data_IF_285381823028
#
_entry.id   IF_285381823028
#
_cell.length_a   1.000
_cell.length_b   1.000
_cell.length_c   1.000
_cell.angle_alpha   90.00
_cell.angle_beta   90.00
_cell.angle_gamma   90.00
#
_symmetry.space_group_name_H-M   'P 1'
#
loop_
_entity.id
_entity.type
_entity.pdbx_description
1 polymer ?
#
# COMPACT_ATOMS: atom_id res chain seq x y z
N UNK A 1 22.18 85.43 -21.82
CA UNK A 1 22.76 85.33 -23.43
C UNK A 1 24.06 84.75 -23.49
N UNK A 2 24.14 83.54 -23.55
CA UNK A 2 25.90 83.52 -23.98
C UNK A 2 26.38 83.87 -25.16
N UNK A 3 27.56 84.95 -24.50
CA UNK A 3 28.04 85.60 -26.21
C UNK A 3 28.76 84.60 -26.83
N UNK A 4 28.87 84.26 -27.74
CA UNK A 4 29.35 83.71 -28.64
C UNK A 4 30.39 84.29 -29.19
N UNK A 5 32.04 84.23 -28.43
CA UNK A 5 33.01 85.15 -29.04
C UNK A 5 33.37 85.23 -30.39
N UNK A 6 33.79 86.36 -31.12
CA UNK A 6 33.49 87.21 -32.27
C UNK A 6 33.96 86.55 -33.21
N UNK A 7 35.30 85.63 -32.64
CA UNK A 7 35.94 85.02 -33.48
C UNK A 7 35.43 83.25 -34.09
N UNK A 8 34.63 82.89 -33.30
CA UNK A 8 33.66 81.70 -33.79
C UNK A 8 32.64 82.01 -34.37
N UNK A 9 31.89 83.03 -34.17
CA UNK A 9 30.71 83.33 -35.11
C UNK A 9 30.60 83.19 -36.59
N UNK A 10 32.14 83.33 -37.51
CA UNK A 10 32.10 82.71 -38.83
C UNK A 10 31.87 81.41 -38.98
N UNK A 11 32.88 80.46 -38.07
CA UNK A 11 32.51 79.49 -38.05
C UNK A 11 31.38 78.73 -38.40
N UNK A 12 30.58 79.03 -36.75
CA UNK A 12 28.89 79.09 -36.32
C UNK A 12 28.29 79.39 -37.66
N UNK A 13 28.49 80.37 -38.24
CA UNK A 13 27.40 80.62 -39.60
C UNK A 13 27.58 79.57 -40.80
N UNK A 14 29.09 79.35 -40.94
CA UNK A 14 29.30 78.82 -41.83
C UNK A 14 28.35 76.94 -41.52
N UNK A 15 28.87 76.45 -40.22
CA UNK A 15 28.11 75.24 -40.10
C UNK A 15 26.81 75.62 -40.10
N UNK A 16 26.10 76.28 -39.59
CA UNK A 16 24.43 76.55 -39.79
C UNK A 16 24.06 76.70 -41.20
N UNK A 17 25.11 77.35 -42.07
CA UNK A 17 24.34 76.96 -43.58
C UNK A 17 25.13 75.88 -44.09
N UNK A 18 25.77 75.16 -43.81
CA UNK A 18 26.34 73.87 -44.81
C UNK A 18 26.23 72.87 -43.80
N UNK A 19 25.79 72.86 -42.21
CA UNK A 19 25.72 71.58 -41.86
C UNK A 19 24.79 70.53 -42.28
N UNK A 20 24.27 70.57 -43.11
CA UNK A 20 23.08 69.75 -43.62
C UNK A 20 23.94 68.96 -44.82
N UNK A 21 24.29 69.72 -45.20
CA UNK A 21 25.80 69.07 -46.43
C UNK A 21 26.60 68.22 -46.16
N UNK A 22 27.49 68.65 -44.95
CA UNK A 22 28.43 68.51 -44.26
C UNK A 22 27.57 66.75 -43.21
N UNK A 23 27.00 66.95 -43.08
CA UNK A 23 26.21 65.40 -42.13
C UNK A 23 26.07 64.36 -43.06
N UNK A 24 25.08 65.09 -44.33
CA UNK A 24 24.77 64.23 -45.19
C UNK A 24 25.58 62.99 -45.64
N UNK A 25 26.65 63.71 -45.90
CA UNK A 25 27.81 62.40 -46.36
C UNK A 25 28.26 61.73 -44.96
N UNK A 26 28.60 62.66 -44.07
CA UNK A 26 29.51 61.95 -42.77
C UNK A 26 28.21 60.71 -42.61
N UNK A 27 27.07 60.67 -42.51
CA UNK A 27 26.00 60.03 -41.16
C UNK A 27 25.90 58.46 -42.08
N UNK A 28 26.05 58.38 -43.67
CA UNK A 28 26.32 56.91 -44.28
C UNK A 28 27.74 56.87 -43.89
N UNK A 29 28.75 57.65 -44.04
CA UNK A 29 29.93 56.66 -44.17
C UNK A 29 30.33 56.62 -42.52
N UNK A 30 29.95 56.78 -41.32
CA UNK A 30 30.17 56.08 -40.30
C UNK A 30 28.79 54.78 -39.96
N UNK A 31 27.83 54.89 -40.30
CA UNK A 31 26.93 53.95 -40.26
C UNK A 31 26.89 52.79 -40.80
N UNK A 32 26.93 52.79 -42.31
CA UNK A 32 27.74 51.90 -43.38
C UNK A 32 28.94 50.55 -43.11
N UNK A 33 29.87 51.49 -42.41
CA UNK A 33 30.76 50.18 -41.82
C UNK A 33 30.47 49.83 -40.97
N UNK A 34 29.79 50.43 -39.94
CA UNK A 34 30.13 49.66 -38.37
C UNK A 34 28.77 49.09 -38.94
N UNK A 35 27.70 48.48 -39.25
CA UNK A 35 26.91 47.55 -40.06
C UNK A 35 27.17 46.73 -40.67
N UNK A 36 28.13 46.86 -41.93
CA UNK A 36 28.96 45.55 -42.33
C UNK A 36 29.77 45.01 -41.34
N UNK A 37 30.44 45.55 -40.04
CA UNK A 37 30.94 45.06 -39.04
C UNK A 37 31.00 44.24 -38.01
N UNK A 38 29.65 44.70 -37.82
CA UNK A 38 28.68 44.17 -36.77
C UNK A 38 27.91 43.13 -37.27
N UNK A 39 27.80 42.84 -38.59
CA UNK A 39 27.15 41.48 -39.33
C UNK A 39 27.84 40.62 -39.60
N UNK A 40 29.16 40.95 -39.82
CA UNK A 40 30.42 39.80 -40.19
C UNK A 40 30.72 39.05 -38.63
N UNK A 41 30.73 40.14 -37.61
CA UNK A 41 31.18 39.26 -36.33
C UNK A 41 30.20 38.58 -35.83
N UNK A 42 29.18 39.28 -36.46
CA UNK A 42 27.77 38.33 -35.62
C UNK A 42 27.62 36.68 -36.49
N UNK A 43 27.56 36.57 -37.51
CA UNK A 43 28.07 35.85 -38.44
C UNK A 43 29.15 34.65 -38.26
N UNK A 44 29.99 35.01 -37.83
CA UNK A 44 31.05 34.33 -37.76
C UNK A 44 30.98 33.85 -35.57
N UNK A 45 30.46 34.56 -35.47
CA UNK A 45 30.04 33.88 -33.67
C UNK A 45 29.25 32.82 -33.65
N UNK A 46 28.43 33.25 -34.77
CA UNK A 46 27.04 32.09 -35.06
C UNK A 46 27.35 30.80 -35.80
N UNK A 47 28.51 30.62 -36.91
CA UNK A 47 29.20 29.67 -37.44
C UNK A 47 30.10 28.89 -36.27
N UNK A 48 30.92 29.58 -35.05
CA UNK A 48 31.85 28.99 -34.49
C UNK A 48 30.85 28.55 -33.45
N UNK A 49 29.77 28.79 -33.22
CA UNK A 49 28.98 27.99 -31.96
C UNK A 49 28.16 27.38 -32.80
N UNK A 50 28.15 27.05 -34.05
CA UNK A 50 27.54 25.87 -34.43
C UNK A 50 28.41 24.78 -34.61
N UNK A 51 29.44 25.25 -34.89
CA UNK A 51 30.59 24.11 -35.69
C UNK A 51 30.92 23.54 -33.82
N UNK A 52 31.29 24.68 -32.59
CA UNK A 52 31.21 23.99 -31.06
C UNK A 52 30.33 22.95 -30.81
N UNK A 53 28.75 23.68 -31.41
CA UNK A 53 27.55 22.60 -30.71
C UNK A 53 27.97 20.96 -31.38
N UNK A 54 28.25 21.14 -33.19
CA UNK A 54 27.97 19.99 -33.93
C UNK A 54 29.52 18.73 -33.47
N UNK A 55 30.48 19.80 -32.80
CA UNK A 55 31.49 19.28 -32.11
C UNK A 55 30.99 18.25 -30.99
N UNK A 56 30.30 18.57 -30.37
CA UNK A 56 30.10 18.65 -29.11
C UNK A 56 28.51 16.58 -29.18
N UNK A 57 27.84 17.24 -29.94
CA UNK A 57 26.88 16.20 -30.85
C UNK A 57 27.40 14.96 -31.49
N UNK A 58 28.63 15.22 -31.74
CA UNK A 58 29.23 14.43 -32.70
C UNK A 58 30.34 13.55 -31.61
N UNK A 59 30.45 14.16 -31.08
CA UNK A 59 31.09 13.35 -29.48
C UNK A 59 30.20 12.86 -29.00
N UNK A 60 29.10 13.21 -29.16
CA UNK A 60 27.57 12.42 -28.30
C UNK A 60 27.06 10.97 -28.80
N UNK A 61 27.27 11.58 -30.23
CA UNK A 61 27.48 10.15 -31.69
C UNK A 61 28.30 9.00 -31.13
N UNK A 62 29.21 9.45 -31.21
CA UNK A 62 30.75 8.72 -30.98
C UNK A 62 30.14 7.52 -30.00
N UNK A 63 29.68 8.41 -28.49
CA UNK A 63 29.45 7.37 -27.63
C UNK A 63 28.29 6.43 -27.59
N UNK A 64 27.26 7.01 -28.06
CA UNK A 64 26.06 6.11 -29.00
C UNK A 64 26.31 4.74 -29.78
N UNK A 65 27.36 5.09 -30.66
CA UNK A 65 28.28 3.55 -31.35
C UNK A 65 29.04 3.01 -30.68
N UNK A 66 28.73 2.95 -29.57
CA UNK A 66 29.50 1.60 -27.74
C UNK A 66 28.30 1.08 -27.46
N UNK A 67 27.80 -0.12 -28.34
CA UNK A 67 26.86 -1.32 -27.64
C UNK A 67 28.19 -2.30 -27.16
N UNK A 68 26.96 -2.74 -25.41
CA UNK A 68 26.67 -1.89 -24.80
C UNK A 68 27.82 -1.61 -23.77
N UNK A 69 27.75 -0.72 -22.73
CA UNK A 69 29.04 -0.48 -22.03
C UNK A 69 28.43 -1.26 -20.24
N UNK A 70 28.55 -2.18 -19.96
CA UNK A 70 28.72 -2.40 -18.17
C UNK A 70 29.56 -2.35 -18.13
N UNK A 71 30.07 -1.47 -17.34
CA UNK A 71 31.03 -1.04 -16.67
C UNK A 71 31.13 -2.14 -16.08
N UNK A 72 32.07 -3.18 -15.89
CA UNK A 72 31.95 -4.35 -14.75
C UNK A 72 32.09 -3.79 -13.63
N UNK A 73 33.12 -3.24 -13.44
CA UNK A 73 32.97 -2.76 -11.80
C UNK A 73 32.33 -2.15 -11.40
N UNK A 74 31.50 -1.09 -11.87
CA UNK A 74 29.95 -0.93 -11.38
C UNK A 74 28.92 -2.35 -11.27
N UNK A 75 29.10 -3.03 -11.96
CA UNK A 75 27.73 -4.34 -12.01
C UNK A 75 28.29 -4.54 -10.78
N UNK A 76 29.40 -5.09 -10.95
CA UNK A 76 30.12 -5.66 -9.42
C UNK A 76 29.67 -4.88 -8.19
N UNK A 77 29.67 -3.74 -8.00
CA UNK A 77 29.49 -2.89 -7.02
C UNK A 77 28.06 -2.71 -6.58
N UNK A 78 27.60 -3.01 -7.58
CA UNK A 78 25.87 -2.48 -7.15
C UNK A 78 25.36 -4.29 -6.94
N UNK A 79 25.88 -4.82 -7.49
CA UNK A 79 25.26 -6.64 -7.07
C UNK A 79 25.64 -6.86 -5.85
N UNK A 80 27.03 -6.31 -5.28
CA UNK A 80 27.67 -5.96 -3.74
C UNK A 80 26.99 -5.35 -2.72
N UNK A 81 26.41 -4.61 -3.17
CA UNK A 81 25.21 -3.07 -2.07
C UNK A 81 23.95 -3.81 -2.63
N UNK A 82 23.43 -4.36 -3.75
CA UNK A 82 22.39 -5.35 -3.78
C UNK A 82 22.48 -6.38 -3.27
N UNK A 83 23.54 -6.97 -3.05
CA UNK A 83 23.35 -8.78 -2.25
C UNK A 83 23.49 -8.06 -0.11
N UNK A 84 24.43 -6.64 0.18
CA UNK A 84 24.32 -6.43 1.11
C UNK A 84 22.84 -5.95 1.55
N UNK A 85 22.33 -5.06 0.89
CA UNK A 85 21.09 -4.50 1.25
C UNK A 85 19.77 -5.91 1.57
N UNK A 86 19.80 -6.80 0.42
CA UNK A 86 19.20 -8.18 1.20
C UNK A 86 19.17 -8.89 2.20
N UNK A 87 21.11 -8.73 2.55
CA UNK A 87 21.05 -9.92 3.63
C UNK A 87 20.37 -8.57 4.87
N UNK A 88 20.81 -7.14 4.69
CA UNK A 88 20.64 -6.71 6.03
C UNK A 88 18.72 -6.95 5.82
N UNK A 89 17.95 -6.39 5.19
CA UNK A 89 16.56 -6.41 5.10
C UNK A 89 16.47 -8.02 5.32
N UNK A 90 16.70 -8.79 5.13
CA UNK A 90 16.38 -10.56 5.26
C UNK A 90 16.73 -10.57 7.23
N UNK A 91 17.77 -9.86 7.40
CA UNK A 91 17.89 -10.21 8.91
C UNK A 91 17.22 -9.25 9.77
N UNK A 92 17.03 -8.38 9.43
CA UNK A 92 15.80 -7.23 9.99
C UNK A 92 14.73 -7.96 10.26
N UNK A 93 14.14 -8.72 8.86
CA UNK A 93 12.88 -9.45 8.84
C UNK A 93 13.16 -10.80 10.26
N UNK A 94 13.81 -11.57 9.82
CA UNK A 94 14.13 -12.12 11.05
C UNK A 94 14.32 -11.44 12.45
N UNK A 95 15.04 -10.56 12.57
CA UNK A 95 14.65 -10.62 13.96
C UNK A 95 13.38 -9.77 14.64
N UNK A 96 12.77 -9.41 13.15
CA UNK A 96 11.16 -8.34 13.88
C UNK A 96 10.31 -10.47 13.64
N UNK A 97 10.24 -11.05 12.92
CA UNK A 97 9.97 -12.48 13.21
C UNK A 97 10.08 -13.79 14.27
N UNK A 98 11.29 -13.35 15.02
CA UNK A 98 12.02 -13.69 16.05
C UNK A 98 11.21 -12.85 17.32
N UNK A 99 11.27 -11.79 17.36
CA UNK A 99 10.55 -10.96 18.35
C UNK A 99 9.11 -11.16 18.73
N UNK A 100 8.41 -12.06 17.51
CA UNK A 100 7.15 -12.54 17.69
C UNK A 100 6.72 -13.62 17.96
N UNK A 101 7.86 -14.55 18.62
CA UNK A 101 7.62 -15.94 18.71
C UNK A 101 6.81 -16.27 20.04
N UNK A 102 6.68 -14.83 20.96
CA UNK A 102 5.57 -15.38 22.07
C UNK A 102 4.54 -15.39 21.18
N UNK A 103 3.92 -14.71 20.27
CA UNK A 103 2.74 -14.25 19.72
C UNK A 103 2.20 -15.50 19.02
N UNK A 104 3.01 -16.26 18.34
CA UNK A 104 2.88 -17.59 17.87
C UNK A 104 2.64 -18.86 18.36
N UNK A 105 2.16 -18.56 19.03
CA UNK A 105 1.49 -20.43 20.30
C UNK A 105 0.55 -20.82 19.69
N UNK A 106 0.63 -21.92 19.62
CA UNK A 106 -0.17 -22.48 19.33
C UNK A 106 -1.06 -23.30 20.61
N UNK A 107 -2.77 -23.54 20.07
CA UNK A 107 -3.80 -23.88 21.31
C UNK A 107 -3.50 -25.22 21.77
N UNK A 108 -3.20 -25.59 22.98
CA UNK A 108 -2.61 -27.01 23.43
C UNK A 108 -3.82 -27.68 23.52
N UNK A 109 -5.40 -27.61 23.10
CA UNK A 109 -5.97 -28.39 22.64
C UNK A 109 -6.02 -28.94 21.60
N UNK A 110 -4.99 -28.85 20.57
CA UNK A 110 -4.79 -29.75 18.97
C UNK A 110 -3.97 -30.74 19.87
N UNK A 111 -3.39 -31.08 20.75
CA UNK A 111 -2.98 -31.76 21.29
C UNK A 111 -1.06 -31.71 20.88
N UNK A 112 -0.22 -32.74 21.53
CA UNK A 112 0.88 -32.52 21.66
C UNK A 112 1.29 -33.47 20.10
N UNK A 113 0.80 -34.08 19.98
CA UNK A 113 1.03 -34.77 18.10
C UNK A 113 0.86 -34.25 17.23
N UNK A 114 0.20 -32.75 17.39
CA UNK A 114 -0.38 -32.03 16.01
C UNK A 114 1.47 -30.62 16.27
N UNK A 115 1.24 -30.46 17.63
CA UNK A 115 2.11 -29.56 18.32
C UNK A 115 3.60 -30.21 17.30
N UNK A 116 3.64 -31.21 17.76
CA UNK A 116 5.19 -32.20 17.58
C UNK A 116 5.25 -32.00 16.01
N UNK A 117 4.17 -32.70 14.84
CA UNK A 117 4.36 -32.70 13.68
C UNK A 117 4.20 -31.05 13.25
N UNK A 118 3.90 -30.24 13.45
CA UNK A 118 3.75 -28.63 13.54
C UNK A 118 5.21 -28.31 13.55
N UNK A 119 6.06 -28.16 14.57
CA UNK A 119 7.11 -28.01 14.68
C UNK A 119 8.22 -28.63 13.82
N UNK A 120 8.35 -29.96 13.16
CA UNK A 120 8.96 -30.67 12.09
C UNK A 120 8.57 -30.33 10.92
N UNK A 121 7.59 -29.57 10.53
CA UNK A 121 7.01 -29.22 9.23
C UNK A 121 7.92 -28.52 8.74
N UNK A 122 8.47 -28.94 7.57
CA UNK A 122 9.44 -28.19 6.22
C UNK A 122 8.24 -27.57 5.54
N UNK A 123 8.81 -26.44 4.97
CA UNK A 123 7.93 -25.32 4.10
C UNK A 123 7.44 -26.40 2.93
N UNK A 124 6.10 -26.61 2.26
CA UNK A 124 5.63 -27.20 1.42
C UNK A 124 5.03 -28.18 1.38
N UNK A 125 5.40 -28.78 2.78
CA UNK A 125 5.04 -29.99 3.33
C UNK A 125 3.81 -30.44 4.06
N UNK A 126 2.68 -31.11 3.85
CA UNK A 126 1.42 -30.98 4.38
C UNK A 126 1.71 -32.24 5.69
N UNK A 127 0.39 -31.55 6.27
CA UNK A 127 -0.54 -32.55 7.53
C UNK A 127 -0.97 -33.74 7.40
N UNK A 128 -0.60 -34.88 8.45
CA UNK A 128 -1.60 -35.55 7.76
C UNK A 128 -3.28 -35.45 7.70
N UNK A 129 -4.32 -36.07 7.12
CA UNK A 129 -5.14 -35.79 7.11
C UNK A 129 -6.10 -36.06 8.24
N UNK A 130 -6.02 -36.53 8.89
CA UNK A 130 -6.53 -36.97 10.18
C UNK A 130 -6.03 -35.77 11.27
N UNK A 131 -5.00 -35.06 11.62
CA UNK A 131 -4.61 -33.40 11.52
C UNK A 131 -5.58 -32.65 11.14
N UNK A 132 -5.57 -32.36 10.26
CA UNK A 132 -6.12 -31.72 9.46
C UNK A 132 -7.83 -31.82 9.68
N UNK A 133 -8.43 -33.20 9.94
CA UNK A 133 -9.94 -33.31 10.66
C UNK A 133 -10.32 -33.03 11.59
N UNK A 134 -9.31 -33.08 12.85
CA UNK A 134 -8.88 -32.73 14.00
C UNK A 134 -9.18 -30.94 14.16
N UNK A 135 -8.14 -30.69 13.36
CA UNK A 135 -8.10 -28.61 13.07
C UNK A 135 -9.53 -28.74 12.88
N UNK A 136 -10.51 -28.80 12.25
CA UNK A 136 -11.40 -28.86 11.26
C UNK A 136 -12.63 -28.52 12.57
N UNK A 137 -12.56 -29.52 13.16
CA UNK A 137 -13.44 -29.79 14.69
C UNK A 137 -13.10 -28.82 15.61
N UNK A 138 -11.87 -28.34 15.80
CA UNK A 138 -11.70 -28.03 16.68
C UNK A 138 -11.42 -26.32 17.05
N UNK A 139 -11.49 -25.43 15.67
CA UNK A 139 -11.14 -24.63 15.44
C UNK A 139 -12.46 -23.51 15.71
N UNK A 140 -13.72 -24.49 15.38
CA UNK A 140 -15.23 -23.06 16.21
C UNK A 140 -14.91 -22.90 17.43
N UNK A 141 -14.38 -23.65 18.30
CA UNK A 141 -14.81 -23.97 19.55
C UNK A 141 -13.14 -23.21 20.18
N UNK A 142 -12.37 -23.26 19.49
CA UNK A 142 -11.40 -21.98 19.76
C UNK A 142 -11.83 -20.73 19.27
N UNK A 143 -12.78 -20.48 18.20
CA UNK A 143 -13.40 -18.99 18.20
C UNK A 143 -14.26 -18.65 19.09
N UNK A 144 -15.15 -19.82 19.57
CA UNK A 144 -16.37 -19.55 20.97
C UNK A 144 -15.29 -18.79 21.80
N UNK A 145 -14.38 -19.01 22.18
CA UNK A 145 -13.69 -18.19 23.15
C UNK A 145 -13.52 -16.35 22.97
N UNK A 146 -13.22 -16.03 21.75
CA UNK A 146 -13.03 -14.71 21.33
C UNK A 146 -13.57 -14.09 22.46
N UNK A 147 -15.50 -14.26 22.20
CA UNK A 147 -16.01 -12.65 22.76
C UNK A 147 -15.47 -12.80 24.57
N UNK A 148 -15.24 -13.59 25.20
CA UNK A 148 -14.98 -13.96 26.54
C UNK A 148 -13.31 -13.16 26.68
N UNK A 149 -12.39 -12.90 25.85
CA UNK A 149 -11.49 -12.37 26.26
C UNK A 149 -11.39 -11.25 26.29
N UNK A 150 -13.03 -10.24 25.68
CA UNK A 150 -12.59 -8.79 25.30
C UNK A 150 -13.83 -8.49 26.78
N UNK A 151 -14.52 -9.46 27.27
CA UNK A 151 -15.42 -9.52 28.21
C UNK A 151 -16.96 -9.23 27.82
N UNK A 152 -16.77 -9.68 26.64
CA UNK A 152 -18.08 -9.36 25.62
C UNK A 152 -18.86 -10.92 25.90
N UNK A 153 -20.50 -10.85 25.84
CA UNK A 153 -21.15 -11.94 26.05
C UNK A 153 -20.88 -12.74 24.59
N UNK A 154 -21.12 -14.28 24.85
CA UNK A 154 -20.66 -14.82 23.85
C UNK A 154 -22.22 -15.21 22.93
N UNK A 155 -22.44 -15.26 21.79
CA UNK A 155 -23.63 -15.21 21.14
C UNK A 155 -23.06 -16.45 19.77
N UNK A 156 -21.64 -16.84 19.60
CA UNK A 156 -21.35 -17.82 18.76
C UNK A 156 -22.26 -19.27 18.94
N UNK A 157 -23.11 -19.51 18.43
CA UNK A 157 -23.92 -20.75 18.48
C UNK A 157 -23.67 -21.63 16.96
N UNK A 158 -23.56 -22.77 17.62
CA UNK A 158 -23.61 -24.11 16.29
C UNK A 158 -24.79 -24.07 15.49
N UNK A 159 -25.04 -24.01 14.16
CA UNK A 159 -26.47 -24.13 13.48
C UNK A 159 -27.31 -25.55 14.16
N UNK A 160 -26.67 -26.54 14.42
CA UNK A 160 -26.88 -27.70 14.96
C UNK A 160 -27.56 -27.59 16.65
N UNK A 161 -26.84 -26.92 17.51
CA UNK A 161 -26.88 -26.66 18.78
C UNK A 161 -28.40 -25.53 18.88
N UNK A 162 -28.37 -24.87 17.95
CA UNK A 162 -29.08 -23.71 17.71
C UNK A 162 -30.40 -24.56 17.23
N UNK A 163 -30.84 -25.56 16.78
CA UNK A 163 -31.70 -26.27 16.55
C UNK A 163 -32.24 -27.14 17.85
N UNK A 164 -31.23 -27.46 18.28
CA UNK A 164 -31.47 -28.33 19.91
C UNK A 164 -32.30 -27.39 20.93
N UNK A 165 -31.73 -26.22 20.65
CA UNK A 165 -32.14 -25.20 21.66
C UNK A 165 -33.85 -24.62 21.25
N UNK A 166 -33.88 -24.76 20.55
CA UNK A 166 -35.05 -24.45 19.37
C UNK A 166 -36.30 -25.13 19.86
N UNK A 167 -35.76 -26.73 20.21
CA UNK A 167 -36.43 -27.78 19.93
C UNK A 167 -36.89 -28.02 21.57
N UNK A 168 -37.05 -27.44 22.58
CA UNK A 168 -37.82 -27.83 23.92
C UNK A 168 -39.33 -27.33 23.84
N UNK A 169 -39.28 -29.27 24.24
CA UNK A 169 -40.99 -29.44 24.83
C UNK A 169 -41.91 -28.97 24.65
N UNK A 170 -42.71 -29.08 23.20
CA UNK A 170 -44.03 -29.51 22.87
C UNK A 170 -44.46 -30.72 22.86
N UNK A 171 -45.15 -31.59 24.19
CA UNK A 171 -45.87 -32.56 23.67
C UNK A 171 -47.17 -32.90 23.18
N UNK A 172 -46.85 -33.20 21.80
CA UNK A 172 -48.01 -33.51 21.06
C UNK A 172 -47.68 -33.89 19.98
N UNK A 173 -48.07 -35.21 19.26
CA UNK A 173 -47.96 -36.05 17.70
C UNK A 173 -49.04 -35.27 17.09
N UNK A 174 -48.57 -34.41 15.86
CA UNK A 174 -49.14 -34.25 14.94
C UNK A 174 -48.37 -34.36 13.35
N UNK A 175 -48.88 -34.99 12.10
CA UNK A 175 -48.07 -35.16 11.14
C UNK A 175 -47.30 -33.51 10.66
N UNK A 176 -46.15 -33.66 9.57
CA UNK A 176 -45.81 -32.41 9.21
C UNK A 176 -46.20 -32.07 8.02
N UNK A 177 -46.12 -30.60 7.49
CA UNK A 177 -46.69 -29.55 6.56
C UNK A 177 -46.83 -28.27 6.53
N UNK A 178 -45.98 -27.49 5.90
CA UNK A 178 -46.27 -26.29 4.99
C UNK A 178 -46.73 -25.75 5.60
N UNK A 179 -47.37 -25.07 6.83
CA UNK A 179 -48.24 -23.70 7.42
C UNK A 179 -47.27 -23.42 8.66
N UNK A 180 -46.76 -23.48 9.14
CA UNK A 180 -45.78 -22.80 10.19
C UNK A 180 -45.00 -21.76 9.89
N UNK A 181 -44.88 -21.19 8.56
CA UNK A 181 -43.99 -19.93 7.91
C UNK A 181 -45.13 -18.96 7.72
N UNK A 182 -46.20 -19.10 6.48
CA UNK A 182 -47.51 -17.75 6.91
C UNK A 182 -48.02 -17.48 7.47
N UNK A 183 -48.01 -18.16 9.03
CA UNK A 183 -48.83 -17.39 9.82
C UNK A 183 -48.12 -16.42 10.82
N UNK A 184 -46.20 -16.62 10.77
CA UNK A 184 -45.31 -15.12 11.58
C UNK A 184 -45.29 -13.83 10.17
N UNK A 185 -45.76 -13.81 9.30
CA UNK A 185 -46.17 -12.61 8.88
C UNK A 185 -46.91 -11.50 8.60
N UNK A 186 -47.96 -12.05 9.55
CA UNK A 186 -49.20 -11.35 9.70
C UNK A 186 -49.96 -10.64 11.25
N UNK A 187 -48.47 -10.48 11.73
CA UNK A 187 -49.19 -9.82 13.44
C UNK A 187 -48.79 -8.45 13.18
N UNK A 188 -48.78 -7.30 13.17
CA UNK A 188 -48.32 -6.29 13.62
C UNK A 188 -48.88 -5.69 15.22
N UNK A 189 -47.68 -5.56 15.85
CA UNK A 189 -47.82 -5.63 17.32
C UNK A 189 -48.18 -6.68 18.10
N UNK A 190 -47.11 -7.52 18.52
CA UNK A 190 -46.83 -8.35 19.51
C UNK A 190 -45.27 -8.68 19.97
N UNK A 191 -45.40 -7.73 20.90
CA UNK A 191 -44.24 -7.57 21.67
C UNK A 191 -43.93 -9.53 22.96
N UNK A 192 -43.42 -9.77 22.48
CA UNK A 192 -42.44 -11.28 23.03
C UNK A 192 -42.55 -11.06 24.35
N UNK A 193 -43.67 -11.13 25.28
CA UNK A 193 -43.07 -11.05 26.65
C UNK A 193 -42.52 -11.98 27.46
N UNK A 194 -41.52 -12.43 27.78
CA UNK A 194 -40.64 -13.70 28.14
C UNK A 194 -38.83 -13.42 27.94
N UNK A 195 -38.51 -12.49 27.39
CA UNK A 195 -37.01 -12.33 27.90
C UNK A 195 -36.98 -11.43 28.56
N UNK A 196 -36.97 -12.02 30.13
CA UNK A 196 -36.22 -10.91 30.84
C UNK A 196 -34.94 -10.60 30.39
N UNK A 197 -34.21 -9.53 29.76
CA UNK A 197 -33.31 -8.97 29.25
C UNK A 197 -31.92 -9.52 29.99
N UNK A 198 -31.57 -10.68 30.18
CA UNK A 198 -30.20 -10.97 30.85
C UNK A 198 -29.56 -9.87 31.06
N UNK A 199 -29.47 -9.60 32.47
CA UNK A 199 -28.72 -7.69 32.66
C UNK A 199 -27.08 -8.54 31.76
N UNK A 200 -26.65 -8.06 30.94
CA UNK A 200 -25.42 -8.38 30.19
C UNK A 200 -24.67 -7.71 31.35
N UNK A 201 -23.08 -8.79 31.77
CA UNK A 201 -22.13 -8.79 33.10
C UNK A 201 -21.53 -7.63 31.62
N UNK A 202 -21.57 -7.75 30.55
CA UNK A 202 -20.31 -7.60 29.61
C UNK A 202 -19.80 -6.21 29.31
N UNK A 203 -18.62 -6.26 29.25
CA UNK A 203 -17.92 -4.65 29.63
C UNK A 203 -18.07 -4.11 27.74
N UNK A 204 -18.14 -5.22 27.29
CA UNK A 204 -18.29 -4.64 25.63
C UNK A 204 -19.28 -5.25 24.89
N UNK A 205 -20.31 -4.44 24.02
CA UNK A 205 -21.29 -5.08 23.07
C UNK A 205 -20.35 -5.62 21.90
N UNK A 206 -20.83 -6.73 21.54
CA UNK A 206 -20.08 -6.89 20.52
C UNK A 206 -21.56 -7.80 19.06
N UNK A 207 -21.77 -7.29 18.73
CA UNK A 207 -22.75 -7.31 17.41
C UNK A 207 -22.78 -8.91 17.21
N UNK A 208 -24.14 -9.60 17.98
CA UNK A 208 -24.35 -11.18 17.13
C UNK A 208 -24.11 -11.36 15.74
N UNK A 209 -24.83 -10.80 15.26
CA UNK A 209 -24.29 -10.60 13.44
C UNK A 209 -22.86 -11.09 12.93
N UNK A 210 -22.21 -10.20 13.63
CA UNK A 210 -20.75 -9.86 13.23
C UNK A 210 -19.77 -11.18 14.13
N UNK A 211 -20.36 -11.72 15.44
CA UNK A 211 -20.00 -13.10 16.12
C UNK A 211 -20.16 -14.39 15.12
N UNK A 212 -21.53 -14.48 15.01
CA UNK A 212 -21.77 -15.54 14.23
C UNK A 212 -21.35 -15.57 12.56
N UNK A 213 -20.59 -14.08 11.96
CA UNK A 213 -20.45 -14.41 10.41
C UNK A 213 -18.77 -14.62 11.00
N UNK A 214 -18.21 -14.32 12.20
CA UNK A 214 -16.74 -14.77 12.17
C UNK A 214 -16.82 -16.24 12.26
N UNK A 215 -17.45 -16.62 13.67
CA UNK A 215 -17.80 -18.34 14.04
C UNK A 215 -18.21 -18.91 12.33
N UNK A 216 -18.72 -18.48 11.80
CA UNK A 216 -19.28 -19.40 10.48
C UNK A 216 -17.88 -19.23 9.39
N UNK A 217 -16.89 -17.91 9.51
CA UNK A 217 -15.83 -18.28 8.48
C UNK A 217 -14.79 -19.52 8.67
N UNK A 218 -14.82 -19.54 9.81
CA UNK A 218 -14.05 -21.10 10.37
C UNK A 218 -14.76 -22.07 9.83
N UNK A 219 -15.73 -22.37 9.48
CA UNK A 219 -16.69 -23.50 8.78
C UNK A 219 -16.12 -23.90 7.61
N UNK A 220 -15.87 -25.52 7.66
CA UNK A 220 -15.61 -25.97 6.55
C UNK A 220 -15.60 -27.14 6.28
N UNK A 221 -16.87 -27.72 4.79
CA UNK A 221 -17.30 -28.68 4.42
C UNK A 221 -16.50 -30.00 4.10
N UNK A 222 -15.13 -30.07 3.74
CA UNK A 222 -14.14 -30.28 3.60
C UNK A 222 -12.75 -30.25 4.50
N UNK A 223 -11.94 -31.01 5.05
CA UNK A 223 -10.63 -31.17 5.50
C UNK A 223 -9.74 -30.07 4.84
N UNK A 224 -9.61 -28.76 5.28
CA UNK A 224 -8.89 -28.10 5.29
C UNK A 224 -7.37 -28.59 4.69
N UNK A 225 -6.82 -27.57 3.94
CA UNK A 225 -5.02 -27.98 3.47
C UNK A 225 -4.52 -27.13 4.83
N UNK A 226 -3.35 -27.63 4.56
CA UNK A 226 -2.52 -27.18 5.36
C UNK A 226 -1.94 -26.01 5.23
N UNK A 227 -1.94 -25.42 4.35
CA UNK A 227 -1.79 -23.94 4.52
C UNK A 227 -3.04 -23.23 4.90
N UNK A 228 -4.32 -23.62 4.69
CA UNK A 228 -5.34 -23.10 5.09
C UNK A 228 -5.63 -23.69 6.49
N UNK A 229 -4.90 -24.22 7.09
CA UNK A 229 -4.73 -24.18 8.88
C UNK A 229 -3.92 -22.99 9.63
N UNK A 230 -2.59 -23.53 8.53
CA UNK A 230 -1.41 -22.17 8.89
C UNK A 230 -2.41 -20.95 8.99
N UNK A 231 -3.07 -20.28 8.05
CA UNK A 231 -3.95 -18.88 8.08
C UNK A 231 -4.45 -18.76 9.06
N UNK A 232 -5.79 -19.50 9.10
CA UNK A 232 -7.06 -19.32 9.58
C UNK A 232 -6.50 -19.43 11.01
N UNK A 233 -5.26 -20.35 11.71
CA UNK A 233 -4.37 -19.89 12.86
C UNK A 233 -3.88 -18.51 13.31
N UNK A 234 -3.05 -18.06 12.38
CA UNK A 234 -2.76 -16.94 12.00
C UNK A 234 -4.06 -15.44 12.48
N UNK A 235 -5.27 -16.07 11.39
CA UNK A 235 -6.18 -15.07 11.64
C UNK A 235 -6.77 -14.80 13.16
N UNK A 236 -7.39 -16.36 13.69
CA UNK A 236 -7.52 -16.61 15.09
C UNK A 236 -6.81 -15.90 15.77
N UNK A 237 -5.28 -15.98 16.15
CA UNK A 237 -4.57 -15.46 16.86
C UNK A 237 -4.33 -13.93 16.59
N UNK A 238 -4.39 -13.30 15.67
CA UNK A 238 -4.88 -11.73 15.19
C UNK A 238 -6.03 -11.26 16.05
N UNK A 239 -7.45 -11.74 15.48
CA UNK A 239 -8.41 -11.56 16.73
C UNK A 239 -8.39 -12.04 18.02
N UNK A 240 -7.53 -12.94 18.13
CA UNK A 240 -7.47 -12.77 20.27
C UNK A 240 -6.45 -11.79 20.68
N UNK A 241 -5.61 -11.10 19.97
CA UNK A 241 -4.83 -10.19 20.35
C UNK A 241 -5.56 -9.04 20.12
N UNK A 242 -6.50 -8.55 19.14
CA UNK A 242 -7.18 -7.61 18.91
C UNK A 242 -8.31 -7.70 20.49
N UNK A 243 -8.87 -8.83 21.05
CA UNK A 243 -9.97 -9.21 21.75
C UNK A 243 -8.58 -8.63 23.18
N UNK A 244 -7.61 -9.31 23.18
CA UNK A 244 -6.85 -9.07 25.09
C UNK A 244 -6.55 -7.08 24.44
N UNK A 245 -6.50 -6.49 23.55
CA UNK A 245 -6.00 -5.32 23.69
C UNK A 245 -7.41 -4.23 24.09
N UNK A 246 -8.59 -4.94 23.45
CA UNK A 246 -9.89 -4.22 24.14
C UNK A 246 -10.23 -4.19 25.40
N UNK A 247 -9.55 -5.23 26.36
CA UNK A 247 -9.78 -5.97 27.45
C UNK A 247 -9.36 -4.93 28.24
N UNK A 248 -7.92 -4.87 27.66
CA UNK A 248 -6.55 -4.00 28.45
C UNK A 248 -7.06 -2.23 28.55
#
# INVERSE_FOLDING_TARGET
MAMIPDSVRPYWDFLAKYHFWLLAPLVPALVLPTLFMTNGKLAAEIASKGKEIDGKISSLKQVDGITPHPNDTWTTDLDKRTARVKRETLAEWQRFWDSQADLQTWPAELGPDFLQRLSSLKPGKELPRQLLERYKSSVRELAKKLPARMGADAAMIDPDEQLAEGGGEGQGGGPPGGMAMMNRMMQPGGGVPGMAARRSTALVEWNPADQQRLYDSFHWDKPPKTKQVLLAQEELRVYGLLCDQIAA
#
